data_IF_138028080719
#
_entry.id   IF_138028080719
#
_cell.length_a   1.000
_cell.length_b   1.000
_cell.length_c   1.000
_cell.angle_alpha   90.00
_cell.angle_beta   90.00
_cell.angle_gamma   90.00
#
_symmetry.space_group_name_H-M   'P 1'
#
loop_
_entity.id
_entity.type
_entity.pdbx_description
1 polymer ?
#
# COMPACT_ATOMS: atom_id res chain seq x y z
N UNK A 1 -32.55 30.67 -11.79
CA UNK A 1 -32.32 29.13 -11.53
C UNK A 1 -31.50 28.73 -11.20
N UNK A 2 -31.05 28.21 -9.98
CA UNK A 2 -29.82 27.99 -9.59
C UNK A 2 -29.82 26.76 -8.53
N UNK A 3 -30.97 26.56 -8.15
CA UNK A 3 -31.25 25.81 -7.20
C UNK A 3 -31.55 24.17 -8.16
N UNK A 4 -31.59 23.81 -9.33
CA UNK A 4 -31.76 22.99 -10.28
C UNK A 4 -30.49 22.88 -11.05
N UNK A 5 -28.81 22.66 -11.16
CA UNK A 5 -27.59 22.16 -11.34
C UNK A 5 -27.13 21.73 -10.14
N UNK A 6 -27.34 22.13 -8.72
CA UNK A 6 -27.40 21.05 -7.68
C UNK A 6 -28.01 19.65 -7.42
N UNK A 7 -29.35 19.63 -8.08
CA UNK A 7 -29.62 18.74 -7.92
C UNK A 7 -29.36 17.67 -8.89
N UNK A 8 -28.90 17.98 -10.38
CA UNK A 8 -28.38 17.18 -11.20
C UNK A 8 -27.10 16.67 -10.80
N UNK A 9 -26.16 17.16 -10.43
CA UNK A 9 -24.91 16.47 -9.71
C UNK A 9 -25.03 15.28 -8.23
N UNK A 10 -26.14 15.51 -7.72
CA UNK A 10 -26.39 15.24 -6.49
C UNK A 10 -26.89 13.78 -7.24
N UNK A 11 -27.94 13.58 -8.43
CA UNK A 11 -28.38 12.44 -8.83
C UNK A 11 -27.62 11.63 -9.68
N UNK A 12 -26.58 12.08 -9.89
CA UNK A 12 -25.66 11.79 -11.02
C UNK A 12 -24.46 10.67 -9.66
N UNK A 13 -24.15 11.01 -8.80
CA UNK A 13 -23.53 10.94 -7.76
C UNK A 13 -24.54 9.69 -7.13
N UNK A 14 -25.42 9.61 -6.60
CA UNK A 14 -26.43 9.04 -6.35
C UNK A 14 -26.59 7.34 -7.07
N UNK A 15 -26.70 7.60 -8.52
CA UNK A 15 -26.78 6.41 -9.15
C UNK A 15 -25.39 6.33 -9.87
N UNK A 16 -24.06 6.27 -9.30
CA UNK A 16 -23.08 5.76 -9.39
C UNK A 16 -22.42 5.04 -8.10
N UNK A 17 -22.94 5.59 -6.77
CA UNK A 17 -22.50 5.19 -5.74
C UNK A 17 -23.81 3.94 -5.12
N UNK A 18 -24.98 4.19 -5.20
CA UNK A 18 -25.65 3.03 -5.46
C UNK A 18 -25.76 1.67 -5.64
N UNK A 19 -25.17 1.94 -7.10
CA UNK A 19 -24.88 0.37 -7.64
C UNK A 19 -23.70 -0.11 -6.83
N UNK A 20 -22.62 0.74 -6.71
CA UNK A 20 -21.50 0.19 -5.72
C UNK A 20 -21.99 -0.19 -4.55
N UNK A 21 -22.86 0.45 -3.53
CA UNK A 21 -22.86 0.06 -2.20
C UNK A 21 -23.90 -1.43 -2.80
N UNK A 22 -24.58 -1.57 -3.42
CA UNK A 22 -25.23 -2.99 -3.75
C UNK A 22 -24.38 -3.84 -4.36
N UNK A 23 -23.38 -4.13 -4.40
CA UNK A 23 -22.47 -4.27 -4.46
C UNK A 23 -21.42 -5.04 -3.48
N UNK A 24 -21.28 -3.99 -2.64
CA UNK A 24 -20.54 -4.21 -1.53
C UNK A 24 -22.02 -5.41 -0.24
N UNK A 25 -22.71 -4.83 -0.87
CA UNK A 25 -24.49 -5.74 -0.10
C UNK A 25 -24.01 -6.95 -0.66
N UNK A 26 -23.50 -7.65 -1.62
CA UNK A 26 -23.05 -8.73 -2.12
C UNK A 26 -21.66 -9.33 -1.89
N UNK A 27 -21.14 -8.80 -0.80
CA UNK A 27 -20.19 -8.88 -0.18
C UNK A 27 -20.40 -9.63 1.04
N UNK A 28 -21.19 -8.92 1.61
CA UNK A 28 -21.53 -9.36 3.12
C UNK A 28 -22.25 -11.17 3.11
N UNK A 29 -22.52 -11.31 1.37
CA UNK A 29 -23.39 -12.79 1.53
C UNK A 29 -22.43 -13.87 1.49
N UNK A 30 -21.03 -13.97 0.93
CA UNK A 30 -20.76 -14.18 0.96
C UNK A 30 -19.60 -15.14 2.64
N UNK A 31 -20.02 -15.92 2.98
CA UNK A 31 -19.64 -17.11 4.10
C UNK A 31 -17.98 -16.75 4.01
N UNK A 32 -16.80 -17.18 2.62
CA UNK A 32 -16.07 -17.26 2.58
C UNK A 32 -14.92 -15.97 3.10
N UNK A 33 -15.87 -15.01 3.50
CA UNK A 33 -15.17 -13.55 3.90
C UNK A 33 -14.89 -13.30 5.33
N UNK A 34 -15.40 -14.22 6.33
CA UNK A 34 -15.39 -14.46 7.46
C UNK A 34 -13.88 -15.22 7.55
N UNK A 35 -13.25 -16.32 6.61
CA UNK A 35 -12.36 -16.96 6.35
C UNK A 35 -11.18 -15.74 5.99
N UNK A 36 -11.43 -15.03 4.82
CA UNK A 36 -10.70 -13.50 4.72
C UNK A 36 -10.36 -13.06 5.61
N UNK A 37 -10.84 -12.41 6.27
CA UNK A 37 -10.75 -11.64 7.95
C UNK A 37 -10.06 -12.12 8.83
N UNK A 38 -10.41 -13.37 8.82
CA UNK A 38 -9.21 -14.34 9.78
C UNK A 38 -7.78 -14.47 9.53
N UNK A 39 -7.85 -14.79 7.72
CA UNK A 39 -6.66 -14.70 7.16
C UNK A 39 -5.94 -13.31 7.12
N UNK A 40 -6.56 -12.34 7.05
CA UNK A 40 -6.31 -10.67 6.99
C UNK A 40 -5.58 -10.84 8.59
N UNK A 41 -6.42 -11.29 9.86
CA UNK A 41 -6.11 -10.84 11.15
C UNK A 41 -4.54 -11.02 11.67
N UNK A 42 -4.44 -12.59 11.28
CA UNK A 42 -3.50 -13.11 11.25
C UNK A 42 -2.16 -12.85 10.67
N UNK A 43 -2.44 -12.53 9.13
CA UNK A 43 -1.31 -11.43 8.73
C UNK A 43 -1.28 -10.30 9.71
N UNK A 44 -2.20 -9.66 9.89
CA UNK A 44 -1.69 -8.13 10.18
C UNK A 44 -1.00 -8.12 11.90
N UNK A 45 -0.55 -9.43 12.19
CA UNK A 45 -0.27 -9.60 13.55
C UNK A 45 1.17 -9.61 13.34
N UNK A 46 1.83 -9.57 12.33
CA UNK A 46 3.47 -9.46 11.58
C UNK A 46 3.44 -8.56 10.98
N UNK A 47 2.15 -7.94 10.25
CA UNK A 47 2.48 -6.30 9.27
C UNK A 47 3.29 -5.13 10.13
N UNK A 48 3.13 -4.96 11.33
CA UNK A 48 3.66 -3.68 12.28
C UNK A 48 4.97 -3.73 12.02
N UNK A 49 5.86 -5.12 12.36
CA UNK A 49 7.25 -5.29 12.69
C UNK A 49 7.78 -5.22 11.05
N UNK A 50 7.12 -5.34 9.86
CA UNK A 50 8.09 -5.11 8.85
C UNK A 50 7.35 -3.50 8.36
N UNK A 51 6.33 -2.73 8.94
CA UNK A 51 6.45 -1.49 8.28
C UNK A 51 7.14 -0.42 9.30
N UNK A 52 7.58 -1.16 10.20
CA UNK A 52 9.00 -0.19 11.54
C UNK A 52 10.35 -0.51 10.00
N UNK A 53 10.65 -2.01 9.86
CA UNK A 53 11.90 -1.75 9.45
C UNK A 53 12.00 -1.36 7.94
N UNK A 54 10.77 -0.95 7.41
CA UNK A 54 10.53 0.10 6.14
C UNK A 54 10.83 1.23 5.98
N UNK A 55 10.54 1.71 7.25
CA UNK A 55 9.97 3.26 7.62
C UNK A 55 11.73 3.51 8.13
N UNK A 56 12.01 2.93 9.05
CA UNK A 56 14.05 2.71 8.96
C UNK A 56 14.51 2.76 7.76
N UNK A 57 14.57 1.91 6.89
CA UNK A 57 15.66 1.99 5.46
C UNK A 57 14.91 3.11 4.76
N UNK A 58 13.76 3.50 4.59
CA UNK A 58 13.19 5.05 3.79
C UNK A 58 14.39 6.24 4.77
N UNK A 59 13.71 6.38 5.95
CA UNK A 59 14.29 7.43 6.44
C UNK A 59 15.88 7.05 6.38
N UNK A 60 16.53 6.06 6.49
CA UNK A 60 18.07 6.19 6.39
C UNK A 60 18.89 6.35 5.07
N UNK A 61 17.87 5.99 3.83
CA UNK A 61 18.08 6.69 2.48
C UNK A 61 17.79 8.00 2.09
N UNK A 62 17.15 8.41 3.00
CA UNK A 62 16.12 9.75 2.90
C UNK A 62 17.35 10.52 3.09
N UNK A 63 18.01 10.30 4.43
CA UNK A 63 18.80 11.16 4.86
C UNK A 63 20.53 11.10 3.84
N UNK A 64 20.60 10.06 3.59
CA UNK A 64 21.91 9.92 2.41
C UNK A 64 21.58 10.53 1.18
N UNK A 65 20.30 10.28 0.96
CA UNK A 65 20.21 11.29 -0.71
C UNK A 65 19.94 12.63 -0.37
N UNK A 66 19.75 13.18 0.78
CA UNK A 66 19.93 14.80 1.42
C UNK A 66 20.86 14.64 1.66
N UNK A 67 22.27 14.45 2.19
CA UNK A 67 23.49 15.11 2.24
C UNK A 67 24.04 15.21 0.59
N UNK A 68 23.84 13.87 -0.19
CA UNK A 68 24.74 14.26 -1.16
C UNK A 68 24.58 14.49 -2.11
N UNK A 69 23.27 15.33 -2.37
CA UNK A 69 22.41 16.28 -2.88
C UNK A 69 22.64 17.93 -2.86
N UNK A 70 22.53 18.49 -4.42
CA UNK A 70 23.07 19.58 -4.29
C UNK A 70 21.96 19.97 -3.52
N UNK A 71 21.59 21.32 -2.44
CA UNK A 71 20.44 22.39 -2.21
C UNK A 71 20.00 23.01 -2.97
N UNK A 72 20.17 22.80 -4.21
CA UNK A 72 19.71 23.49 -5.57
C UNK A 72 18.80 22.68 -6.25
N UNK A 73 19.04 21.19 -5.99
CA UNK A 73 17.77 20.16 -6.30
C UNK A 73 17.45 19.81 -5.37
N UNK A 74 17.59 19.46 -4.42
CA UNK A 74 16.81 19.04 -3.22
C UNK A 74 16.97 19.89 -2.18
N UNK A 75 16.53 21.16 -1.85
CA UNK A 75 16.91 21.90 -0.87
C UNK A 75 15.86 21.47 0.14
N UNK A 76 14.85 20.58 0.49
CA UNK A 76 14.13 20.03 1.76
C UNK A 76 14.09 19.25 1.95
N UNK A 77 14.46 18.44 3.46
CA UNK A 77 14.06 17.27 3.73
C UNK A 77 13.14 16.59 3.54
N UNK A 78 12.06 17.20 3.26
CA UNK A 78 10.77 16.91 2.77
C UNK A 78 10.46 16.42 1.34
N UNK A 79 11.48 17.09 0.10
CA UNK A 79 11.56 16.71 -0.96
C UNK A 79 12.31 15.69 -0.98
N UNK A 80 13.34 15.50 -0.32
CA UNK A 80 14.13 13.89 -0.49
C UNK A 80 13.45 13.01 0.43
N UNK A 81 12.46 12.94 1.49
CA UNK A 81 11.40 11.99 1.88
C UNK A 81 10.40 11.70 0.64
N UNK A 82 10.35 12.80 -0.53
CA UNK A 82 9.20 12.29 -1.29
C UNK A 82 9.57 11.44 -2.15
N UNK A 83 11.14 11.90 -2.61
CA UNK A 83 11.43 11.17 -4.13
C UNK A 83 12.14 9.84 -3.34
N UNK A 84 12.59 9.36 -2.54
CA UNK A 84 12.95 8.05 -1.65
C UNK A 84 11.99 7.78 -1.58
N UNK A 85 10.51 8.13 -1.08
CA UNK A 85 9.39 7.26 -0.64
C UNK A 85 8.85 6.52 -2.24
N UNK A 86 8.79 7.81 -3.32
CA UNK A 86 8.53 7.43 -4.44
C UNK A 86 9.11 6.46 -5.59
N UNK A 87 10.55 6.21 -4.75
CA UNK A 87 11.62 5.22 -5.94
C UNK A 87 11.17 4.14 -4.97
N UNK A 88 11.37 4.14 -3.56
CA UNK A 88 10.73 2.71 -3.04
C UNK A 88 9.51 1.69 -3.37
N UNK A 89 8.33 2.70 -3.53
CA UNK A 89 7.13 2.19 -4.12
C UNK A 89 7.05 1.85 -5.67
N UNK A 90 8.48 2.47 -6.43
CA UNK A 90 8.51 2.61 -7.73
C UNK A 90 7.50 3.22 -8.55
N UNK A 91 6.79 4.16 -7.72
CA UNK A 91 6.08 5.34 -8.31
C UNK A 91 6.92 6.53 -8.67
N UNK A 92 7.91 6.42 -9.32
CA UNK A 92 8.40 7.23 -9.77
C UNK A 92 7.62 8.49 -10.68
N UNK A 93 7.42 9.52 -10.35
CA UNK A 93 6.73 10.86 -10.69
C UNK A 93 7.22 11.33 -12.06
N UNK A 94 8.85 11.67 -11.71
CA UNK A 94 9.64 12.39 -12.52
C UNK A 94 9.48 14.22 -12.68
N UNK A 95 9.05 14.36 -11.29
CA UNK A 95 9.32 15.62 -10.90
C UNK A 95 10.00 15.72 -10.14
N UNK A 96 10.98 15.10 -9.28
CA UNK A 96 11.84 15.37 -8.65
C UNK A 96 13.13 13.62 -9.26
N UNK A 97 14.58 14.19 -9.17
CA UNK A 97 15.60 13.02 -9.84
C UNK A 97 16.98 13.55 -8.77
N UNK A 98 17.56 12.68 -8.67
CA UNK A 98 19.17 12.88 -7.97
C UNK A 98 19.72 13.77 -9.25
N UNK A 99 20.24 14.31 -8.85
CA UNK A 99 21.31 14.85 -10.70
C UNK A 99 22.90 14.18 -10.01
N UNK A 100 23.14 14.23 -8.75
CA UNK A 100 24.44 13.99 -8.40
C UNK A 100 24.88 12.55 -8.84
N UNK A 101 26.20 12.16 -9.39
CA UNK A 101 26.51 10.57 -9.41
C UNK A 101 26.26 9.53 -8.05
N UNK A 102 26.42 10.40 -7.19
CA UNK A 102 26.53 9.76 -5.46
C UNK A 102 24.66 9.05 -5.70
N UNK A 103 24.08 10.62 -5.70
CA UNK A 103 22.21 10.49 -5.48
C UNK A 103 21.71 8.88 -6.09
N UNK A 104 22.22 9.27 -7.83
CA UNK A 104 21.81 8.14 -8.25
C UNK A 104 21.85 7.04 -8.19
N UNK A 105 23.17 6.28 -7.52
CA UNK A 105 23.95 5.34 -6.81
C UNK A 105 23.19 4.65 -5.76
N UNK A 106 22.65 5.91 -4.90
CA UNK A 106 21.92 5.50 -3.57
C UNK A 106 20.69 5.46 -3.98
N UNK A 107 19.81 5.74 -4.90
CA UNK A 107 18.64 5.90 -5.60
C UNK A 107 18.85 4.52 -6.18
N UNK A 108 19.74 4.02 -6.73
CA UNK A 108 19.62 2.41 -7.53
C UNK A 108 19.65 1.32 -6.89
N UNK A 109 20.41 1.55 -5.79
CA UNK A 109 20.49 0.52 -4.38
C UNK A 109 19.17 0.72 -3.79
N UNK A 110 19.28 1.78 -2.91
CA UNK A 110 17.33 1.82 -2.78
C UNK A 110 16.38 1.42 -3.59
N UNK A 111 16.35 1.28 -5.02
CA UNK A 111 15.29 0.42 -5.57
C UNK A 111 15.69 -1.09 -5.36
N UNK A 112 16.47 -1.46 -5.70
CA UNK A 112 17.13 -2.84 -5.89
C UNK A 112 16.48 -3.63 -4.27
N UNK A 113 16.58 -2.88 -3.13
CA UNK A 113 16.63 -3.26 -2.09
C UNK A 113 14.91 -3.14 -1.31
N UNK A 114 14.13 -1.83 -1.68
CA UNK A 114 13.35 -1.84 -1.29
C UNK A 114 11.98 -2.84 -2.72
N UNK A 115 12.34 -3.49 -3.66
CA UNK A 115 11.65 -4.18 -4.17
C UNK A 115 12.27 -5.62 -3.39
N UNK A 116 12.77 -6.15 -3.35
CA UNK A 116 13.33 -7.24 -2.51
C UNK A 116 12.57 -7.34 -1.25
N UNK A 117 12.23 -6.05 -0.52
CA UNK A 117 11.69 -5.70 0.85
C UNK A 117 10.09 -6.11 0.12
N UNK A 118 9.74 -5.76 -0.63
CA UNK A 118 8.22 -6.13 -1.30
C UNK A 118 7.84 -7.29 -1.73
N UNK A 119 8.93 -8.24 -1.76
CA UNK A 119 8.28 -9.71 -1.66
C UNK A 119 7.90 -10.29 -0.39
N UNK A 120 8.34 -10.21 0.87
CA UNK A 120 8.16 -10.29 2.17
C UNK A 120 6.55 -10.46 2.65
N UNK A 121 6.00 -9.08 2.33
CA UNK A 121 4.56 -9.16 2.77
C UNK A 121 4.23 -10.11 1.62
N UNK A 122 4.04 -9.92 0.55
CA UNK A 122 3.20 -10.68 -0.72
C UNK A 122 3.30 -12.35 0.31
N UNK A 123 4.51 -12.57 0.35
CA UNK A 123 4.76 -14.26 0.70
C UNK A 123 3.74 -14.53 2.01
N UNK A 124 4.05 -12.93 3.09
CA UNK A 124 3.37 -13.62 4.42
C UNK A 124 2.02 -13.53 4.49
N UNK A 125 1.17 -12.87 2.91
CA UNK A 125 -0.57 -13.00 2.72
C UNK A 125 -0.72 -14.13 1.90
N UNK A 126 0.07 -14.08 1.34
CA UNK A 126 0.20 -15.70 0.65
C UNK A 126 0.03 -16.62 1.36
N UNK A 127 0.87 -16.94 2.40
CA UNK A 127 1.26 -18.47 3.56
C UNK A 127 0.10 -18.39 4.32
N UNK A 128 -0.46 -16.63 4.77
CA UNK A 128 -1.56 -17.05 5.88
C UNK A 128 -2.94 -17.37 4.97
N UNK A 129 -2.91 -16.74 3.71
CA UNK A 129 -4.25 -17.02 2.88
C UNK A 129 -4.27 -18.63 2.45
N UNK A 130 -3.11 -18.92 2.42
CA UNK A 130 -3.12 -20.83 1.82
C UNK A 130 -3.02 -21.56 3.29
N UNK A 131 -2.67 -21.21 4.65
CA UNK A 131 -3.49 -21.67 5.53
C UNK A 131 -4.97 -22.40 6.08
N UNK A 132 -5.65 -20.59 5.59
CA UNK A 132 -7.08 -20.62 6.02
C UNK A 132 -7.63 -21.37 4.75
N UNK A 133 -6.97 -21.36 3.30
CA UNK A 133 -7.63 -22.17 2.55
C UNK A 133 -7.59 -23.63 3.23
N UNK A 134 -6.71 -24.28 3.75
CA UNK A 134 -6.58 -25.16 3.20
C UNK A 134 -7.33 -25.57 5.57
N UNK A 135 -7.56 -24.66 5.78
CA UNK A 135 -8.44 -24.92 6.47
C UNK A 135 -10.24 -25.15 6.88
N UNK A 136 -10.21 -24.00 5.58
CA UNK A 136 -12.07 -24.07 5.12
C UNK A 136 -12.58 -25.10 5.58
N UNK A 137 -12.19 -26.10 5.36
CA UNK A 137 -13.60 -27.50 5.32
C UNK A 137 -13.62 -27.83 7.38
N UNK A 138 -12.96 -27.83 7.93
CA UNK A 138 -12.52 -27.76 9.19
C UNK A 138 -13.50 -26.58 9.53
N UNK A 139 -13.48 -25.26 9.15
CA UNK A 139 -13.84 -24.28 10.05
C UNK A 139 -15.68 -24.23 9.45
N UNK A 140 -15.78 -25.00 8.33
CA UNK A 140 -17.40 -24.94 7.72
C UNK A 140 -17.82 -25.73 8.40
N UNK A 141 -17.45 -26.69 8.73
CA UNK A 141 -17.83 -28.21 9.87
C UNK A 141 -18.39 -27.74 11.65
N UNK A 142 -17.43 -27.02 11.79
CA UNK A 142 -17.46 -26.32 13.39
C UNK A 142 -18.51 -25.33 12.92
N UNK A 143 -18.94 -24.54 12.19
CA UNK A 143 -20.18 -23.60 12.18
C UNK A 143 -21.16 -24.34 11.84
N UNK A 144 -21.34 -25.35 11.11
CA UNK A 144 -22.45 -26.34 11.30
C UNK A 144 -22.87 -27.42 12.54
N UNK A 145 -22.33 -27.05 13.44
CA UNK A 145 -22.66 -28.07 14.76
C UNK A 145 -22.76 -26.99 15.94
#
# INVERSE_FOLDING_TARGET
GIAVEDSGFVYVVLLGFVPALRLLKTWRRFQQIHLLTKAFRLAAESLPVMLFIYIVVWLFFTAAVYVVEDKSNIPTLGQAMWLTFCSMTSSMFGDLYPKSLGGKVIISVLVLISTLYMAIPIGIIGTCFSEVWNDRDRILLVERM
#
